data_IF_561206493033
#
_entry.id   IF_561206493033
#
_cell.length_a   1.000
_cell.length_b   1.000
_cell.length_c   1.000
_cell.angle_alpha   90.00
_cell.angle_beta   90.00
_cell.angle_gamma   90.00
#
_symmetry.space_group_name_H-M   'P 1'
#
loop_
_entity.id
_entity.type
_entity.pdbx_description
1 polymer ?
#
# COMPACT_ATOMS: atom_id res chain seq x y z
N UNK A 1 -5.54 20.76 5.78
CA UNK A 1 -4.72 19.58 4.84
C UNK A 1 -4.70 18.10 5.75
N UNK A 2 -5.38 17.45 5.00
CA UNK A 2 -5.67 15.69 5.49
C UNK A 2 -4.39 14.94 5.36
N UNK A 3 -3.80 14.82 6.42
CA UNK A 3 -2.75 13.71 6.51
C UNK A 3 -2.97 12.58 5.87
N UNK A 4 -4.16 11.98 5.37
CA UNK A 4 -4.62 10.82 5.31
C UNK A 4 -3.86 10.38 3.78
N UNK A 5 -4.02 10.72 3.03
CA UNK A 5 -3.34 10.49 1.06
C UNK A 5 -1.89 10.50 1.68
N UNK A 6 -0.69 11.37 2.26
CA UNK A 6 0.26 10.98 2.49
C UNK A 6 0.47 10.01 3.24
N UNK A 7 0.15 9.48 4.74
CA UNK A 7 -0.02 8.40 5.33
C UNK A 7 -0.28 6.94 4.94
N UNK A 8 -1.25 7.02 3.47
CA UNK A 8 -1.82 5.78 3.01
C UNK A 8 -0.56 5.76 1.94
N UNK A 9 -0.16 6.73 0.84
CA UNK A 9 1.17 6.54 0.00
C UNK A 9 2.13 6.24 0.54
N UNK A 10 2.44 6.95 1.83
CA UNK A 10 3.70 6.30 2.68
C UNK A 10 3.75 4.99 3.09
N UNK A 11 2.50 4.35 3.46
CA UNK A 11 2.32 2.87 3.91
C UNK A 11 2.40 2.16 2.70
N UNK A 12 2.08 2.72 1.42
CA UNK A 12 2.17 1.43 0.23
C UNK A 12 3.55 1.78 -0.10
N UNK A 13 4.46 2.61 0.05
CA UNK A 13 5.70 2.72 -0.40
C UNK A 13 6.62 1.00 0.58
N UNK A 14 6.27 1.84 2.10
CA UNK A 14 6.81 0.57 3.23
C UNK A 14 6.25 -1.11 2.66
N UNK A 15 5.19 -1.28 2.79
CA UNK A 15 4.70 -2.18 1.69
C UNK A 15 5.03 -3.02 0.85
N UNK A 16 5.52 -2.13 -0.61
CA UNK A 16 6.03 -2.21 -1.54
C UNK A 16 7.45 -3.21 -1.18
N UNK A 17 8.07 -2.35 -0.16
CA UNK A 17 9.37 -2.52 0.43
C UNK A 17 9.76 -3.96 1.20
N UNK A 18 8.32 -4.29 1.84
CA UNK A 18 7.84 -5.24 2.57
C UNK A 18 7.86 -6.60 1.51
N UNK A 19 7.46 -6.61 0.33
CA UNK A 19 7.11 -7.78 -0.49
C UNK A 19 8.34 -7.78 -1.06
N UNK A 20 9.20 -7.26 -1.60
CA UNK A 20 10.84 -7.41 -2.23
C UNK A 20 11.11 -8.07 -1.03
N UNK A 21 11.09 -7.56 -0.02
CA UNK A 21 11.82 -8.43 1.30
C UNK A 21 11.75 -9.73 1.43
N UNK A 22 10.25 -10.20 1.66
CA UNK A 22 9.82 -11.31 1.80
C UNK A 22 9.51 -11.97 0.83
N UNK A 23 9.94 -11.34 -0.57
CA UNK A 23 10.42 -12.53 -1.81
C UNK A 23 11.82 -13.15 -1.87
N UNK A 24 12.70 -11.62 -1.63
CA UNK A 24 14.00 -12.21 -1.03
C UNK A 24 14.45 -13.29 0.24
N UNK A 25 13.39 -13.47 0.87
CA UNK A 25 13.65 -14.54 2.54
C UNK A 25 12.76 -15.16 1.88
N UNK A 26 12.20 -15.84 0.92
CA UNK A 26 11.69 -17.19 0.78
C UNK A 26 10.56 -17.19 0.78
N UNK A 27 9.55 -16.26 1.81
CA UNK A 27 8.33 -16.63 2.40
C UNK A 27 7.73 -17.28 1.61
N UNK A 28 6.75 -17.84 1.71
CA UNK A 28 5.26 -18.33 1.71
C UNK A 28 4.59 -17.42 0.62
N UNK A 29 4.32 -17.75 -0.87
CA UNK A 29 3.22 -17.38 -1.75
C UNK A 29 2.35 -16.16 -1.39
N UNK A 30 1.64 -16.94 -0.05
CA UNK A 30 0.45 -16.30 0.37
C UNK A 30 0.90 -15.25 0.85
N UNK A 31 1.63 -15.53 1.83
CA UNK A 31 2.20 -13.93 2.69
C UNK A 31 3.09 -12.42 1.83
N UNK A 32 3.34 -12.91 0.79
CA UNK A 32 3.93 -12.18 -0.61
C UNK A 32 2.51 -11.93 -0.49
N UNK A 33 1.33 -12.45 -1.35
CA UNK A 33 0.60 -12.26 -2.12
C UNK A 33 -0.66 -10.90 -1.05
N UNK A 34 -0.55 -11.44 0.20
CA UNK A 34 -1.26 -10.67 0.80
C UNK A 34 -0.59 -9.09 1.03
N UNK A 35 0.57 -9.12 1.89
CA UNK A 35 1.36 -8.00 1.84
C UNK A 35 1.43 -7.26 0.02
N UNK A 36 1.02 -7.83 -0.75
CA UNK A 36 1.24 -7.02 -1.90
C UNK A 36 -0.39 -6.39 -2.32
N UNK A 37 -1.15 -7.52 -1.86
CA UNK A 37 -2.64 -6.78 -2.02
C UNK A 37 -3.23 -5.74 -1.17
N UNK A 38 -2.65 -5.99 0.18
CA UNK A 38 -2.75 -5.07 1.22
C UNK A 38 -1.75 -3.60 0.30
N UNK A 39 -0.48 -3.44 -0.06
CA UNK A 39 -0.30 -2.15 -0.69
C UNK A 39 -1.12 -1.54 -2.11
N UNK A 40 -1.49 -2.40 -2.66
CA UNK A 40 -2.48 -2.01 -3.82
C UNK A 40 -3.80 -1.16 -3.57
N UNK A 41 -4.01 -1.76 -1.88
CA UNK A 41 -5.41 -0.89 -1.33
C UNK A 41 -4.94 0.45 -0.73
N UNK A 42 -3.37 0.05 -0.17
CA UNK A 42 -3.51 1.73 0.05
C UNK A 42 -3.18 2.50 -0.97
N UNK A 43 -2.35 1.95 -2.31
CA UNK A 43 -2.38 3.00 -2.99
C UNK A 43 -4.20 3.25 -3.57
N UNK A 44 -4.19 2.33 -3.53
CA UNK A 44 -5.71 2.90 -3.84
C UNK A 44 -6.92 3.86 -3.36
N UNK A 45 -6.60 3.59 -2.03
CA UNK A 45 -7.16 4.42 -1.00
C UNK A 45 -6.74 5.89 -0.87
N UNK A 46 -5.26 5.89 -0.78
CA UNK A 46 -4.50 7.01 -1.47
C UNK A 46 -5.04 7.92 -1.87
N UNK A 47 -4.99 7.21 -3.36
CA UNK A 47 -5.25 7.89 -4.86
C UNK A 47 -6.98 8.54 -4.69
N UNK A 48 -7.78 7.63 -4.20
CA UNK A 48 -8.90 7.74 -3.64
C UNK A 48 -9.47 9.03 -3.00
N UNK A 49 -8.55 9.20 -1.89
CA UNK A 49 -8.62 10.37 -0.90
C UNK A 49 -8.55 11.45 -1.40
N UNK A 50 -7.37 11.75 -2.58
CA UNK A 50 -7.03 12.65 -3.36
C UNK A 50 -7.76 12.97 -4.62
N UNK A 51 -9.02 12.49 -4.74
CA UNK A 51 -9.57 12.61 -5.87
C UNK A 51 -10.96 13.86 -5.09
N UNK A 52 -11.31 15.03 -5.85
CA UNK A 52 -11.84 15.94 -5.27
C UNK A 52 -13.43 15.23 -5.28
N UNK A 53 -13.83 15.04 -4.10
CA UNK A 53 -15.31 14.95 -3.71
C UNK A 53 -15.76 16.05 -4.30
N UNK A 54 -17.07 15.95 -4.82
CA UNK A 54 -18.20 16.58 -5.40
C UNK A 54 -19.00 16.68 -4.11
N UNK A 55 -18.91 17.73 -2.93
CA UNK A 55 -19.79 17.77 -1.76
C UNK A 55 -20.90 18.92 -2.41
#
# INVERSE_FOLDING_TARGET
MSLVPILLLGLCGILVGGVISLSRQGASKFSIGLVAALALLALAGGVAWMMPGDS
#
